data_IF_832944132596
#
_entry.id   IF_832944132596
#
_cell.length_a   1.000
_cell.length_b   1.000
_cell.length_c   1.000
_cell.angle_alpha   90.00
_cell.angle_beta   90.00
_cell.angle_gamma   90.00
#
_symmetry.space_group_name_H-M   'P 1'
#
loop_
_entity.id
_entity.type
_entity.pdbx_description
1 polymer ?
#
# COMPACT_ATOMS: atom_id res chain seq x y z
N UNK A 1 19.09 -9.89 -3.61
CA UNK A 1 19.52 -8.42 -3.23
C UNK A 1 20.26 -8.59 -1.76
N UNK A 2 21.90 -7.91 -1.98
CA UNK A 2 22.45 -7.29 -0.39
C UNK A 2 21.82 -5.60 -0.28
N UNK A 3 21.51 -5.90 1.03
CA UNK A 3 21.08 -4.62 2.00
C UNK A 3 21.89 -3.68 2.34
N UNK A 4 22.57 -2.47 1.98
CA UNK A 4 22.98 -1.99 2.49
C UNK A 4 23.19 -1.08 3.46
N UNK A 5 23.81 -0.58 4.33
CA UNK A 5 23.29 0.33 5.36
C UNK A 5 24.78 1.30 5.63
N UNK A 6 24.42 2.78 5.88
CA UNK A 6 25.33 3.66 5.61
C UNK A 6 25.21 4.32 7.34
N UNK A 7 25.94 4.18 8.56
CA UNK A 7 26.34 4.09 9.54
C UNK A 7 27.44 5.66 9.73
N UNK A 8 26.69 6.64 9.75
CA UNK A 8 27.45 7.78 10.07
C UNK A 8 27.59 8.75 11.35
N UNK A 9 28.96 8.24 12.53
CA UNK A 9 28.99 8.76 13.73
C UNK A 9 29.55 10.18 14.03
N UNK A 10 28.91 10.74 14.73
CA UNK A 10 29.78 12.24 14.78
C UNK A 10 30.27 12.25 16.28
N UNK A 11 31.33 12.78 16.76
CA UNK A 11 31.80 12.25 18.41
C UNK A 11 31.32 13.94 18.77
N UNK A 12 31.22 14.77 18.19
CA UNK A 12 31.20 16.21 18.64
C UNK A 12 29.72 16.98 18.18
N UNK A 13 28.73 15.96 18.39
CA UNK A 13 26.96 16.53 18.72
C UNK A 13 26.77 17.86 19.31
N UNK A 14 26.15 18.36 18.85
CA UNK A 14 25.16 19.91 20.04
C UNK A 14 24.42 18.85 20.70
N UNK A 15 24.05 20.02 22.28
CA UNK A 15 23.47 18.83 23.23
C UNK A 15 22.05 18.23 22.59
N UNK A 16 20.83 18.86 21.99
CA UNK A 16 20.06 18.54 21.66
C UNK A 16 19.71 17.21 20.73
N UNK A 17 21.36 17.10 20.13
CA UNK A 17 21.49 15.23 19.38
C UNK A 17 22.09 14.34 20.15
N UNK A 18 22.65 14.74 21.61
CA UNK A 18 23.44 13.60 22.29
C UNK A 18 22.21 12.43 22.70
N UNK A 19 22.60 11.31 22.87
CA UNK A 19 21.80 10.19 22.98
C UNK A 19 20.84 9.85 21.76
N UNK A 20 20.67 10.34 21.02
CA UNK A 20 19.26 10.23 20.15
C UNK A 20 21.07 9.47 18.78
N UNK A 21 19.77 8.62 17.80
CA UNK A 21 19.79 8.18 16.47
C UNK A 21 19.17 8.36 15.72
N UNK A 22 19.11 8.81 14.38
CA UNK A 22 18.34 9.13 13.51
C UNK A 22 18.21 7.99 12.45
N UNK A 23 17.05 7.38 11.99
CA UNK A 23 16.80 5.88 10.91
C UNK A 23 16.37 6.91 9.64
N UNK A 24 17.03 6.81 8.76
CA UNK A 24 16.27 7.15 7.50
C UNK A 24 16.21 5.94 6.52
N UNK A 25 15.16 5.74 6.21
CA UNK A 25 15.11 4.12 5.13
C UNK A 25 14.76 4.72 3.74
N UNK A 26 15.96 4.34 3.02
CA UNK A 26 16.12 4.75 1.75
C UNK A 26 15.70 3.55 0.97
N UNK A 27 14.88 2.59 1.72
CA UNK A 27 15.50 1.34 0.67
C UNK A 27 14.73 1.09 -0.64
N UNK A 28 13.74 2.26 -0.81
CA UNK A 28 12.79 2.65 -2.41
C UNK A 28 13.69 3.24 -3.04
N UNK A 29 14.54 4.42 -2.53
CA UNK A 29 15.22 5.30 -3.08
C UNK A 29 16.49 5.12 -3.91
N UNK A 30 16.34 4.34 -5.04
CA UNK A 30 17.27 3.94 -6.00
C UNK A 30 16.67 4.09 -7.38
N UNK A 31 17.64 3.80 -8.50
CA UNK A 31 17.32 3.63 -9.68
C UNK A 31 18.03 2.38 -9.99
N UNK A 32 16.94 0.90 -10.45
CA UNK A 32 17.41 -0.54 -10.05
C UNK A 32 17.98 -0.69 -11.59
N UNK A 33 19.18 -1.05 -11.23
CA UNK A 33 20.03 -1.42 -12.87
C UNK A 33 20.47 -2.79 -12.56
N UNK A 34 21.41 -3.62 -13.63
CA UNK A 34 21.32 -5.21 -13.96
C UNK A 34 22.51 -5.36 -12.95
N UNK A 35 23.54 -4.73 -12.90
CA UNK A 35 24.60 -5.27 -12.04
C UNK A 35 24.41 -4.16 -10.77
N UNK A 36 23.86 -3.06 -10.56
CA UNK A 36 24.55 -2.12 -9.51
C UNK A 36 23.50 -1.42 -9.69
N UNK A 37 22.80 -0.61 -8.20
CA UNK A 37 21.75 0.17 -8.22
C UNK A 37 22.04 1.36 -8.24
N UNK A 38 21.26 2.67 -8.93
CA UNK A 38 22.11 3.29 -8.95
C UNK A 38 21.24 4.98 -8.29
N UNK A 39 21.98 5.73 -7.00
CA UNK A 39 21.15 6.65 -6.21
C UNK A 39 21.14 7.49 -7.52
N UNK A 40 19.57 7.89 -7.82
CA UNK A 40 19.64 9.18 -8.17
C UNK A 40 19.88 10.84 -7.53
N UNK A 41 19.99 11.89 -8.33
CA UNK A 41 20.27 13.40 -7.36
C UNK A 41 19.37 13.90 -6.77
N UNK A 42 17.98 13.10 -7.53
CA UNK A 42 16.51 13.53 -6.89
C UNK A 42 16.55 12.88 -5.12
N UNK A 43 16.88 11.72 -5.51
CA UNK A 43 17.01 10.73 -4.35
C UNK A 43 18.02 10.91 -3.12
N UNK A 44 18.86 11.68 -3.52
CA UNK A 44 20.48 12.24 -2.94
C UNK A 44 19.77 13.33 -2.22
N UNK A 45 19.14 14.08 -2.94
CA UNK A 45 18.20 15.63 -2.67
C UNK A 45 17.73 15.46 -1.64
N UNK A 46 16.77 14.08 -1.69
CA UNK A 46 15.62 13.79 -0.59
C UNK A 46 15.98 13.87 0.74
N UNK A 47 16.82 12.70 0.19
CA UNK A 47 17.82 12.02 1.57
C UNK A 47 18.48 13.40 2.75
N UNK A 48 19.27 13.99 1.80
CA UNK A 48 19.95 14.77 2.46
C UNK A 48 19.20 16.18 2.98
N UNK A 49 17.88 16.54 2.29
CA UNK A 49 17.08 17.80 3.13
C UNK A 49 16.38 16.78 4.49
N UNK A 50 16.06 15.57 4.43
CA UNK A 50 15.84 15.08 4.92
C UNK A 50 16.89 15.23 6.54
N UNK A 51 17.52 14.61 6.28
CA UNK A 51 18.67 14.90 7.38
C UNK A 51 19.28 16.32 7.90
N UNK A 52 19.26 17.31 6.65
CA UNK A 52 19.10 18.52 7.27
C UNK A 52 17.87 19.05 8.03
N UNK A 53 16.84 19.28 7.60
CA UNK A 53 15.44 20.01 7.78
C UNK A 53 14.42 19.16 9.07
N UNK A 54 15.24 17.48 8.87
CA UNK A 54 14.60 17.38 10.36
C UNK A 54 15.20 17.09 11.30
N UNK A 55 16.13 17.82 11.77
CA UNK A 55 17.29 17.81 12.64
C UNK A 55 16.76 17.82 14.17
N UNK A 56 16.40 16.92 14.42
CA UNK A 56 16.09 16.72 16.28
C UNK A 56 14.85 17.61 16.97
N UNK A 57 14.53 18.84 16.38
CA UNK A 57 14.12 19.94 16.85
C UNK A 57 12.85 20.21 17.04
N UNK A 58 12.48 19.54 15.53
CA UNK A 58 11.06 19.42 14.98
C UNK A 58 10.74 17.85 15.22
N UNK A 59 9.48 17.25 16.01
CA UNK A 59 9.05 15.84 16.09
C UNK A 59 8.71 15.77 14.91
N UNK A 60 8.93 16.03 13.64
CA UNK A 60 8.61 15.47 12.65
C UNK A 60 9.38 13.82 12.05
N UNK A 61 8.82 13.30 12.64
CA UNK A 61 8.98 11.94 12.04
C UNK A 61 8.22 11.89 10.69
N UNK A 62 9.18 11.54 9.85
CA UNK A 62 8.35 11.18 8.64
C UNK A 62 8.04 9.88 8.70
N UNK A 63 6.12 9.75 8.61
CA UNK A 63 5.78 8.73 9.11
C UNK A 63 6.40 7.51 7.69
N UNK A 64 6.72 6.65 8.08
CA UNK A 64 7.37 5.22 7.66
C UNK A 64 8.65 5.56 6.82
N UNK A 65 9.60 6.45 7.12
CA UNK A 65 10.38 7.26 6.04
C UNK A 65 11.74 7.34 6.77
N UNK A 66 11.28 8.05 8.35
CA UNK A 66 12.56 8.94 8.93
C UNK A 66 11.68 9.15 10.32
N UNK A 67 12.15 8.33 11.25
CA UNK A 67 12.53 8.25 13.04
C UNK A 67 13.46 8.52 13.51
N UNK A 68 13.56 9.50 14.49
CA UNK A 68 14.71 10.11 15.78
C UNK A 68 14.39 8.86 16.79
N UNK A 69 15.19 8.04 17.05
CA UNK A 69 15.04 7.56 18.30
C UNK A 69 15.80 7.66 19.37
N UNK A 70 15.52 7.09 20.45
CA UNK A 70 16.64 7.67 21.68
C UNK A 70 17.35 6.83 21.99
N UNK A 71 18.40 6.86 22.43
CA UNK A 71 19.51 5.73 23.04
C UNK A 71 18.70 4.48 24.12
N UNK A 72 18.16 5.15 24.56
CA UNK A 72 17.09 3.89 25.67
C UNK A 72 16.42 3.38 25.10
N UNK A 73 15.90 3.53 24.43
CA UNK A 73 14.79 3.10 23.10
C UNK A 73 15.66 1.71 22.31
N UNK A 74 16.56 2.11 21.75
CA UNK A 74 17.39 0.96 20.99
C UNK A 74 17.91 -0.08 22.29
N UNK A 75 17.81 0.73 22.95
CA UNK A 75 19.07 -0.60 24.57
C UNK A 75 17.41 -1.39 25.07
N UNK A 76 16.16 -1.04 24.86
CA UNK A 76 15.35 -1.86 25.14
C UNK A 76 15.11 -3.08 23.77
N UNK A 77 15.52 -2.70 22.83
CA UNK A 77 15.66 -3.52 21.59
C UNK A 77 16.67 -3.89 21.10
N UNK A 78 17.27 -4.09 22.26
CA UNK A 78 18.45 -5.31 22.71
C UNK A 78 19.96 -4.58 21.64
N UNK A 79 19.69 -3.08 21.63
CA UNK A 79 20.76 -2.65 20.39
C UNK A 79 20.93 -3.33 18.84
N UNK A 80 19.18 -3.59 19.04
CA UNK A 80 19.11 -4.03 17.29
C UNK A 80 18.92 -2.77 16.20
N UNK A 81 19.71 -2.65 15.40
CA UNK A 81 19.47 -1.22 14.68
C UNK A 81 18.68 -1.73 13.06
N UNK A 82 18.23 -2.92 13.16
CA UNK A 82 17.72 -3.46 11.78
C UNK A 82 16.10 -1.84 11.57
N UNK A 83 16.55 -1.45 10.76
CA UNK A 83 15.35 -0.30 9.94
C UNK A 83 14.00 -0.58 10.58
N UNK A 84 13.32 -1.40 9.75
CA UNK A 84 12.10 -1.61 9.81
C UNK A 84 11.45 -2.07 11.31
N UNK A 85 12.51 -1.86 12.43
CA UNK A 85 11.89 -1.69 13.52
C UNK A 85 11.51 -0.45 14.26
N UNK A 86 11.86 0.59 13.19
CA UNK A 86 12.07 1.89 13.85
C UNK A 86 11.32 3.19 12.67
N UNK A 87 11.50 2.72 11.16
CA UNK A 87 11.14 3.11 9.92
C UNK A 87 10.36 2.11 8.74
N UNK A 88 9.29 1.83 9.29
CA UNK A 88 8.52 0.78 8.12
C UNK A 88 7.72 1.09 7.13
N UNK A 89 8.58 1.44 5.86
CA UNK A 89 8.32 1.27 4.66
C UNK A 89 6.46 0.33 4.13
N UNK A 90 6.73 -0.17 5.11
CA UNK A 90 5.45 -1.63 4.44
C UNK A 90 4.20 -1.03 4.66
N UNK A 91 3.27 -1.26 3.27
CA UNK A 91 1.89 -0.81 3.26
C UNK A 91 1.23 -1.19 4.55
N UNK A 92 0.26 -0.79 5.15
CA UNK A 92 -0.63 -1.40 6.16
C UNK A 92 -1.03 -2.15 5.75
N UNK A 93 -1.45 -3.71 7.33
CA UNK A 93 -2.22 -4.64 6.88
C UNK A 93 -3.64 -4.35 6.29
N UNK A 94 -3.67 -4.52 5.13
CA UNK A 94 -4.98 -4.86 4.30
C UNK A 94 -6.43 -5.32 5.38
N UNK A 95 -6.92 -4.32 4.82
CA UNK A 95 -8.65 -4.44 6.05
C UNK A 95 -9.69 -5.60 4.97
N UNK A 96 -9.91 -6.51 5.56
CA UNK A 96 -10.55 -7.17 5.03
C UNK A 96 -12.78 -6.48 5.47
N UNK A 97 -13.47 -6.82 4.89
CA UNK A 97 -14.94 -6.62 4.94
C UNK A 97 -15.61 -7.57 4.78
N UNK A 98 -15.76 -8.51 5.63
CA UNK A 98 -16.57 -9.63 5.42
C UNK A 98 -18.00 -9.04 4.45
N UNK A 99 -18.85 -8.07 4.79
CA UNK A 99 -19.90 -7.70 4.23
C UNK A 99 -19.81 -7.38 2.76
N UNK A 100 -18.77 -6.40 2.70
CA UNK A 100 -18.08 -6.16 1.17
C UNK A 100 -18.16 -7.69 -0.22
N UNK A 101 -16.67 -8.62 0.83
CA UNK A 101 -16.63 -9.83 0.13
C UNK A 101 -18.15 -10.63 -0.10
N UNK A 102 -19.20 -10.84 0.90
CA UNK A 102 -20.68 -11.59 0.91
C UNK A 102 -21.28 -11.27 -0.17
N UNK A 103 -21.75 -9.63 -0.61
CA UNK A 103 -22.84 -8.63 -1.47
C UNK A 103 -21.61 -8.09 -2.16
N UNK A 104 -20.28 -7.77 -2.20
CA UNK A 104 -20.12 -6.78 -2.65
C UNK A 104 -20.15 -5.16 -2.46
N UNK A 105 -19.41 -4.42 -3.03
CA UNK A 105 -19.00 -3.26 -2.96
C UNK A 105 -17.72 -2.78 -2.14
N UNK A 106 -17.38 -1.67 -2.33
CA UNK A 106 -16.02 -1.26 -1.94
C UNK A 106 -16.08 -0.61 -0.38
N UNK A 107 -15.65 -1.11 0.70
CA UNK A 107 -16.11 -0.11 2.07
C UNK A 107 -15.37 1.79 2.02
N UNK A 108 -16.22 2.09 2.14
CA UNK A 108 -15.82 3.86 2.40
C UNK A 108 -14.54 4.00 3.13
N UNK A 109 -14.54 3.16 4.18
CA UNK A 109 -13.43 3.11 5.33
C UNK A 109 -12.17 3.01 5.00
N UNK A 110 -11.86 1.76 3.83
CA UNK A 110 -10.93 1.32 2.91
C UNK A 110 -10.53 2.40 1.56
N UNK A 111 -10.87 3.09 1.17
CA UNK A 111 -10.99 4.16 0.41
C UNK A 111 -10.40 5.34 1.21
N UNK A 112 -11.23 5.68 2.18
CA UNK A 112 -10.68 6.92 2.85
C UNK A 112 -9.41 6.56 4.10
N UNK A 113 -8.53 5.32 3.83
CA UNK A 113 -7.59 5.09 4.79
C UNK A 113 -6.64 6.48 4.44
N UNK A 114 -5.87 6.48 5.45
CA UNK A 114 -4.40 7.39 5.30
C UNK A 114 -3.73 7.36 4.60
N UNK A 115 -3.01 5.56 4.57
CA UNK A 115 -2.33 5.87 3.69
C UNK A 115 -2.86 5.58 2.07
N UNK A 116 -3.88 5.01 2.07
CA UNK A 116 -4.28 5.14 1.39
C UNK A 116 -4.51 6.27 0.03
N UNK A 117 -5.37 7.32 0.92
CA UNK A 117 -5.62 8.81 0.41
C UNK A 117 -3.79 9.08 0.43
N UNK A 118 -3.09 9.63 1.28
CA UNK A 118 -2.02 9.96 0.70
C UNK A 118 -0.83 9.78 0.56
N UNK A 119 -0.63 8.21 -0.22
CA UNK A 119 0.64 7.52 -0.50
C UNK A 119 0.41 6.70 -2.41
N UNK A 120 -1.56 6.28 -2.58
CA UNK A 120 -2.23 5.84 -3.69
C UNK A 120 -2.38 6.89 -4.59
N UNK A 121 -3.85 7.48 -3.82
CA UNK A 121 -4.76 7.83 -4.38
C UNK A 121 -4.40 9.31 -4.66
N UNK A 122 -3.47 10.27 -3.84
CA UNK A 122 -3.18 11.34 -4.27
C UNK A 122 -4.51 12.73 -4.19
N UNK A 123 -4.22 12.53 -5.78
CA UNK A 123 -5.61 14.32 -5.85
C UNK A 123 -6.49 13.46 -7.14
N UNK A 124 -6.10 12.20 -7.00
CA UNK A 124 -7.07 11.44 -8.42
C UNK A 124 -8.40 11.43 -7.70
N UNK A 125 -9.60 11.93 -8.45
CA UNK A 125 -10.73 11.84 -8.25
C UNK A 125 -11.58 10.33 -8.12
N UNK A 126 -11.85 9.83 -7.41
CA UNK A 126 -12.87 8.18 -7.07
C UNK A 126 -14.02 8.34 -7.63
N UNK A 127 -14.56 9.64 -7.55
CA UNK A 127 -16.00 9.42 -8.08
C UNK A 127 -15.93 9.15 -9.68
N UNK A 128 -14.78 9.32 -10.19
CA UNK A 128 -14.42 8.64 -11.92
C UNK A 128 -15.69 7.44 -12.22
N UNK A 129 -14.51 6.21 -10.82
CA UNK A 129 -14.67 5.28 -10.84
C UNK A 129 -15.94 4.21 -9.94
N UNK A 130 -16.34 5.16 -8.83
CA UNK A 130 -17.25 5.06 -8.14
C UNK A 130 -18.32 5.69 -8.47
N UNK A 131 -19.85 4.83 -7.76
CA UNK A 131 -20.88 5.33 -7.80
C UNK A 131 -20.86 4.83 -5.76
N UNK A 132 -21.49 5.95 -4.81
CA UNK A 132 -21.95 6.04 -3.64
C UNK A 132 -23.59 4.63 -3.42
N UNK A 133 -23.18 4.06 -3.06
CA UNK A 133 -24.46 2.86 -2.99
C UNK A 133 -25.07 3.34 -1.64
N UNK A 134 -24.12 3.43 -0.46
CA UNK A 134 -24.58 4.12 0.62
C UNK A 134 -23.76 4.76 1.48
N UNK A 135 -23.90 4.91 3.02
CA UNK A 135 -22.78 5.87 4.12
C UNK A 135 -21.70 4.63 4.06
N UNK A 136 -21.75 3.38 3.94
CA UNK A 136 -20.90 2.77 4.58
C UNK A 136 -19.76 2.02 3.17
N UNK A 137 -20.41 2.20 2.12
CA UNK A 137 -19.72 1.20 0.68
C UNK A 137 -20.33 2.44 -0.57
N UNK A 138 -18.83 2.10 -1.59
CA UNK A 138 -19.17 2.55 -2.99
C UNK A 138 -19.26 1.53 -3.83
N UNK A 139 -19.58 1.42 -4.94
CA UNK A 139 -19.83 0.73 -5.96
C UNK A 139 -19.25 0.95 -7.33
N UNK A 140 -18.91 0.36 -7.95
CA UNK A 140 -17.85 0.61 -9.38
C UNK A 140 -19.32 0.51 -10.43
N UNK A 141 -19.03 1.64 -10.88
CA UNK A 141 -19.91 2.44 -11.54
C UNK A 141 -20.61 1.32 -12.85
N UNK A 142 -21.73 1.16 -13.27
CA UNK A 142 -22.31 -0.06 -14.14
C UNK A 142 -22.00 0.48 -15.30
N UNK A 143 -21.21 1.46 -16.02
CA UNK A 143 -20.79 1.55 -17.27
C UNK A 143 -18.86 0.74 -17.08
N UNK A 144 -18.23 0.25 -15.71
CA UNK A 144 -17.26 -0.65 -15.99
C UNK A 144 -17.58 -1.92 -15.53
N UNK A 145 -17.53 -2.61 -16.77
CA UNK A 145 -17.85 -4.45 -16.77
C UNK A 145 -16.37 -4.84 -16.39
N UNK A 146 -15.44 -4.48 -16.64
CA UNK A 146 -14.30 -5.56 -17.02
C UNK A 146 -12.59 -4.14 -16.13
N UNK A 147 -11.98 -5.04 -15.71
CA UNK A 147 -10.60 -4.59 -15.38
C UNK A 147 -9.93 -3.17 -16.35
N UNK A 148 -9.82 -3.80 -17.39
CA UNK A 148 -9.71 -2.91 -18.46
C UNK A 148 -9.95 -1.84 -18.76
N UNK A 149 -11.70 -1.45 -18.49
CA UNK A 149 -12.07 -0.57 -18.49
C UNK A 149 -11.75 0.82 -17.40
N UNK A 150 -11.48 0.35 -16.15
CA UNK A 150 -10.97 0.95 -15.24
C UNK A 150 -9.73 1.74 -15.98
N UNK A 151 -8.85 1.28 -16.56
CA UNK A 151 -7.98 1.96 -17.36
C UNK A 151 -8.15 3.34 -18.20
N UNK A 152 -9.33 3.09 -18.89
CA UNK A 152 -9.77 3.65 -19.74
C UNK A 152 -10.48 4.91 -19.26
N UNK A 153 -11.23 4.53 -18.11
CA UNK A 153 -11.75 5.65 -17.44
C UNK A 153 -10.61 6.47 -16.63
N UNK A 154 -10.03 5.62 -16.25
CA UNK A 154 -9.12 6.18 -15.14
C UNK A 154 -7.55 6.63 -15.99
N UNK A 155 -7.72 7.34 -17.13
CA UNK A 155 -6.33 7.40 -17.73
C UNK A 155 -4.97 8.77 -17.49
N UNK A 156 -5.66 9.68 -16.66
CA UNK A 156 -5.03 10.09 -15.98
C UNK A 156 -4.24 9.73 -14.31
N UNK A 157 -4.79 8.64 -13.94
CA UNK A 157 -4.59 8.37 -12.69
C UNK A 157 -3.16 7.73 -12.97
N UNK A 158 -1.97 7.60 -11.87
CA UNK A 158 -0.89 7.09 -11.55
C UNK A 158 -1.27 5.83 -11.72
N UNK A 159 0.14 4.96 -12.19
CA UNK A 159 -0.02 3.32 -12.00
C UNK A 159 0.01 2.71 -10.61
N UNK A 160 -0.22 3.53 -9.73
CA UNK A 160 -0.15 3.30 -8.50
C UNK A 160 -1.75 3.11 -8.33
N UNK A 161 -2.20 4.12 -8.29
CA UNK A 161 -4.04 4.06 -8.62
C UNK A 161 -4.42 3.15 -9.07
N UNK A 162 -4.29 3.16 -10.23
CA UNK A 162 -4.80 2.18 -11.46
C UNK A 162 -4.62 0.59 -10.33
N UNK A 163 -3.63 0.21 -10.15
CA UNK A 163 -3.22 -0.83 -9.40
C UNK A 163 -4.13 -1.18 -8.38
N UNK A 164 -4.54 -0.44 -7.45
CA UNK A 164 -5.22 0.13 -6.65
C UNK A 164 -6.79 -0.38 -6.21
N UNK A 165 -7.34 0.35 -7.97
CA UNK A 165 -8.73 -0.05 -7.90
C UNK A 165 -8.84 -1.53 -8.97
N UNK A 166 -7.84 -1.63 -9.25
CA UNK A 166 -7.79 -3.00 -9.92
C UNK A 166 -8.10 -4.35 -8.64
N UNK A 167 -7.41 -4.16 -7.72
CA UNK A 167 -7.23 -5.08 -6.60
C UNK A 167 -8.65 -4.70 -6.00
N UNK A 168 -9.52 -3.66 -5.90
CA UNK A 168 -10.38 -3.47 -5.51
C UNK A 168 -11.87 -4.22 -6.53
N UNK A 169 -11.16 -3.77 -7.44
CA UNK A 169 -12.70 -4.83 -8.34
C UNK A 169 -12.27 -6.17 -8.02
N UNK A 170 -11.21 -6.85 -8.19
CA UNK A 170 -10.49 -8.16 -7.69
C UNK A 170 -11.61 -8.85 -6.63
N UNK A 171 -10.89 -7.90 -5.58
CA UNK A 171 -11.82 -8.43 -3.89
C UNK A 171 -13.24 -8.27 -4.09
N UNK A 172 -13.75 -7.07 -4.03
CA UNK A 172 -15.23 -6.58 -4.16
C UNK A 172 -16.44 -6.41 -5.28
N UNK A 173 -15.65 -6.95 -6.52
CA UNK A 173 -16.91 -6.65 -7.81
C UNK A 173 -18.08 -8.05 -7.91
N UNK A 174 -16.94 -8.87 -7.79
CA UNK A 174 -18.08 -10.31 -7.72
C UNK A 174 -17.72 -10.89 -6.57
N UNK A 175 -19.11 -10.84 -5.72
CA UNK A 175 -19.65 -11.25 -4.34
C UNK A 175 -19.23 -12.85 -4.19
N UNK A 176 -19.18 -13.46 -2.93
CA UNK A 176 -19.25 -15.09 -3.15
C UNK A 176 -20.18 -15.27 -3.26
N UNK A 177 -21.47 -14.87 -3.22
CA UNK A 177 -22.46 -14.90 -3.19
C UNK A 177 -22.73 -15.70 -4.46
N UNK A 178 -22.64 -14.59 -5.69
CA UNK A 178 -23.08 -14.77 -7.01
C UNK A 178 -22.10 -15.60 -7.62
N UNK A 179 -20.92 -16.35 -6.64
CA UNK A 179 -19.79 -17.21 -7.19
C UNK A 179 -20.17 -18.64 -6.71
N UNK A 180 -21.11 -18.82 -5.63
CA UNK A 180 -21.90 -19.82 -5.38
C UNK A 180 -22.70 -20.33 -5.91
N UNK A 181 -23.89 -18.78 -6.38
CA UNK A 181 -24.96 -19.22 -7.86
C UNK A 181 -24.36 -20.20 -8.75
N UNK A 182 -23.18 -19.24 -9.67
CA UNK A 182 -22.49 -19.79 -10.63
C UNK A 182 -22.36 -21.20 -10.41
N UNK A 183 -21.35 -21.60 -9.49
CA UNK A 183 -21.00 -22.83 -9.04
C UNK A 183 -22.45 -23.81 -9.39
N UNK A 184 -23.42 -23.52 -8.29
CA UNK A 184 -24.66 -24.18 -7.95
C UNK A 184 -25.28 -24.41 -9.68
N UNK A 185 -25.10 -23.82 -10.53
CA UNK A 185 -25.68 -23.67 -11.91
C UNK A 185 -24.34 -24.23 -12.86
N UNK A 186 -23.37 -24.55 -12.36
CA UNK A 186 -22.57 -24.76 -13.38
C UNK A 186 -22.50 -26.80 -12.78
N UNK A 187 -22.72 -26.89 -11.59
CA UNK A 187 -23.03 -28.39 -11.10
C UNK A 187 -23.96 -28.99 -11.92
N UNK A 188 -25.12 -28.22 -11.93
CA UNK A 188 -26.62 -28.38 -12.75
C UNK A 188 -26.13 -28.63 -14.29
N UNK A 189 -25.72 -27.79 -14.80
CA UNK A 189 -25.46 -28.15 -16.11
C UNK A 189 -24.49 -29.52 -15.99
N UNK A 190 -23.17 -29.49 -15.25
CA UNK A 190 -22.41 -30.75 -15.76
C UNK A 190 -23.47 -32.26 -14.91
N UNK A 191 -24.63 -32.28 -14.42
CA UNK A 191 -24.94 -33.27 -13.92
C UNK A 191 -26.18 -33.78 -15.21
N UNK A 192 -26.48 -32.46 -15.93
CA UNK A 192 -27.28 -32.65 -17.06
C UNK A 192 -26.29 -33.50 -17.90
N UNK A 193 -25.25 -33.18 -18.35
CA UNK A 193 -24.47 -33.89 -19.47
C UNK A 193 -23.83 -35.44 -18.82
N UNK A 194 -23.58 -35.31 -17.79
CA UNK A 194 -23.57 -36.65 -17.17
C UNK A 194 -24.41 -38.05 -17.49
N UNK A 195 -25.39 -37.12 -16.55
CA UNK A 195 -26.99 -38.21 -17.00
C UNK A 195 -27.37 -38.37 -18.83
N UNK A 196 -27.03 -37.45 -19.72
CA UNK A 196 -27.37 -37.55 -21.05
C UNK A 196 -25.85 -38.65 -21.49
N UNK A 197 -24.60 -38.79 -21.12
CA UNK A 197 -23.94 -39.75 -21.08
C UNK A 197 -24.10 -40.56 -20.42
N UNK A 198 -25.46 -41.45 -19.72
CA UNK A 198 -25.60 -42.42 -18.89
C UNK A 198 -25.22 -42.73 -17.39
N UNK A 199 -24.47 -42.11 -16.85
CA UNK A 199 -23.31 -41.90 -15.57
C UNK A 199 -24.74 -41.24 -14.28
N UNK A 200 -25.17 -42.16 -13.59
CA UNK A 200 -25.79 -41.37 -12.37
C UNK A 200 -24.97 -41.38 -11.61
#
# INVERSE_FOLDING_TARGET
MAQAFLLIINKNKVAARKGKVLFINSELEFEEGKNQNKLREQDITKIVETFESHSFESKCDIKRYAKVVNFSEIAENDFNLNIRRYADTSPPAEIFDVRAILHGGVPVREVEDEYIQEEIIQDFDVSLVFDKKDNDYYVFKPSIESKEQIREVAVDAEAKVITQLERWWDKYQVSLHELDEQVTDAEQVMQGYLKELGYE
#
